data_IF_564290866478
#
_entry.id   IF_564290866478
#
_cell.length_a   1.000
_cell.length_b   1.000
_cell.length_c   1.000
_cell.angle_alpha   90.00
_cell.angle_beta   90.00
_cell.angle_gamma   90.00
#
_symmetry.space_group_name_H-M   'P 1'
#
loop_
_entity.id
_entity.type
_entity.pdbx_description
1 polymer ?
#
# COMPACT_ATOMS: atom_id res chain seq x y z
N UNK A 1 9.84 -18.18 3.01
CA UNK A 1 8.63 -17.92 3.17
C UNK A 1 8.08 -16.87 3.96
N UNK A 2 8.10 -15.80 3.90
CA UNK A 2 7.15 -14.76 5.09
C UNK A 2 6.89 -14.53 5.98
N UNK A 3 6.03 -15.52 6.33
CA UNK A 3 5.38 -16.01 7.63
C UNK A 3 6.25 -16.54 8.59
N UNK A 4 7.30 -16.53 8.22
CA UNK A 4 8.83 -16.91 9.56
C UNK A 4 9.21 -15.49 9.97
N UNK A 5 8.64 -14.42 9.53
CA UNK A 5 9.34 -13.27 9.95
C UNK A 5 8.93 -13.13 12.04
N UNK A 6 9.98 -12.72 12.28
CA UNK A 6 9.80 -12.41 14.05
C UNK A 6 8.62 -11.54 14.35
N UNK A 7 7.95 -12.12 15.50
CA UNK A 7 7.23 -11.07 15.81
C UNK A 7 6.94 -11.10 17.21
N UNK A 8 6.91 -9.94 17.96
CA UNK A 8 6.70 -9.66 19.46
C UNK A 8 6.43 -10.85 20.11
N UNK A 9 7.05 -11.41 21.14
CA UNK A 9 6.68 -12.96 22.29
C UNK A 9 5.66 -13.63 21.02
N UNK A 10 6.68 -13.95 19.73
CA UNK A 10 5.83 -15.09 18.91
C UNK A 10 3.77 -14.98 18.23
N UNK A 11 3.25 -13.93 18.76
CA UNK A 11 1.84 -13.40 18.35
C UNK A 11 1.89 -13.62 17.13
N UNK A 12 2.64 -13.50 15.96
CA UNK A 12 2.28 -13.65 14.64
C UNK A 12 0.63 -12.98 14.30
N UNK A 13 0.92 -11.56 14.76
CA UNK A 13 -0.54 -10.92 14.45
C UNK A 13 -0.80 -10.36 13.27
N UNK A 14 0.26 -10.75 12.23
CA UNK A 14 0.30 -10.24 10.61
C UNK A 14 -0.75 -10.96 10.05
N UNK A 15 -1.92 -10.48 9.45
CA UNK A 15 -2.48 -11.02 8.14
C UNK A 15 -2.00 -10.62 6.63
N UNK A 16 -2.19 -11.28 5.94
CA UNK A 16 -1.81 -10.87 4.46
C UNK A 16 -3.18 -10.72 3.52
N UNK A 17 -3.53 -10.20 2.81
CA UNK A 17 -4.20 -9.51 1.66
C UNK A 17 -3.26 -9.43 0.56
N UNK A 18 -3.51 -10.73 -0.49
CA UNK A 18 -2.75 -10.50 -1.48
C UNK A 18 -3.74 -10.36 -2.67
N UNK A 19 -3.41 -8.99 -3.51
CA UNK A 19 -4.73 -8.93 -4.63
C UNK A 19 -3.52 -9.08 -5.76
N UNK A 20 -4.56 -10.18 -6.45
CA UNK A 20 -3.75 -10.80 -8.13
C UNK A 20 -4.39 -10.08 -8.88
N UNK A 21 -5.43 -9.66 -9.10
CA UNK A 21 -6.07 -8.98 -10.35
C UNK A 21 -5.70 -7.33 -10.81
N UNK A 22 -4.91 -7.37 -11.79
CA UNK A 22 -4.83 -5.97 -12.26
C UNK A 22 -5.52 -4.98 -11.77
N UNK A 23 -6.93 -5.55 -12.59
CA UNK A 23 -8.42 -4.33 -12.47
C UNK A 23 -8.72 -4.16 -11.00
N UNK A 24 -8.51 -4.65 -10.23
CA UNK A 24 -8.69 -4.28 -8.88
C UNK A 24 -7.43 -3.47 -8.31
N UNK A 25 -6.32 -3.79 -8.37
CA UNK A 25 -5.20 -3.12 -8.01
C UNK A 25 -4.91 -1.54 -8.71
N UNK A 26 -5.67 -1.44 -10.34
CA UNK A 26 -5.64 -0.14 -11.01
C UNK A 26 -7.00 0.42 -10.50
N UNK A 27 -8.39 -0.31 -10.00
CA UNK A 27 -9.31 0.62 -9.22
C UNK A 27 -8.98 1.15 -7.95
N UNK A 28 -8.08 0.22 -7.46
CA UNK A 28 -7.87 1.00 -5.54
C UNK A 28 -6.76 2.12 -5.95
N UNK A 29 -5.91 2.45 -7.08
CA UNK A 29 -5.06 3.38 -7.88
C UNK A 29 -6.00 4.66 -8.18
N UNK A 30 -7.18 4.40 -8.77
CA UNK A 30 -8.29 5.22 -8.51
C UNK A 30 -8.85 5.76 -7.29
N UNK A 31 -9.17 5.00 -6.33
CA UNK A 31 -9.46 5.55 -5.18
C UNK A 31 -8.51 6.38 -4.16
N UNK A 32 -7.03 6.00 -4.59
CA UNK A 32 -6.09 6.94 -3.88
C UNK A 32 -6.33 8.59 -4.96
N UNK A 33 -6.69 8.17 -6.11
CA UNK A 33 -6.55 9.50 -6.79
C UNK A 33 -7.73 10.28 -6.94
N UNK A 34 -9.06 9.83 -6.52
CA UNK A 34 -10.40 10.56 -6.25
C UNK A 34 -10.03 11.24 -4.58
N UNK A 35 -9.13 10.71 -3.54
CA UNK A 35 -8.85 11.18 -2.24
C UNK A 35 -7.81 12.26 -2.32
N UNK A 36 -7.07 12.24 -3.35
CA UNK A 36 -5.82 13.10 -4.16
C UNK A 36 -6.91 14.42 -4.39
N UNK A 37 -8.00 13.96 -5.18
CA UNK A 37 -8.63 15.38 -5.76
C UNK A 37 -9.36 15.77 -4.64
N UNK A 38 -10.05 15.35 -3.98
CA UNK A 38 -10.74 15.89 -2.67
C UNK A 38 -9.55 16.34 -1.92
N UNK A 39 -8.89 16.61 -1.63
CA UNK A 39 -7.51 16.71 -0.84
C UNK A 39 -7.61 18.22 -1.65
N UNK A 40 -6.69 18.37 -3.27
CA UNK A 40 -6.96 19.48 -3.89
C UNK A 40 -8.12 20.42 -3.71
N UNK A 41 -9.25 20.10 -3.87
CA UNK A 41 -10.39 20.71 -4.06
C UNK A 41 -10.98 21.58 -2.78
N UNK A 42 -10.27 21.04 -1.36
CA UNK A 42 -10.11 21.25 0.12
C UNK A 42 -9.13 22.51 0.39
N UNK A 43 -8.18 22.56 -0.50
CA UNK A 43 -6.85 23.25 -0.64
C UNK A 43 -6.13 22.93 0.83
N UNK A 44 -5.94 21.89 0.90
CA UNK A 44 -5.35 20.72 1.96
C UNK A 44 -3.70 21.59 1.85
N UNK A 45 -2.69 21.83 2.85
CA UNK A 45 -1.59 21.68 3.06
C UNK A 45 -0.82 20.98 2.28
N UNK A 46 -1.09 19.52 2.28
CA UNK A 46 -0.87 18.43 2.03
C UNK A 46 -0.36 18.67 0.17
N UNK A 47 -1.17 19.69 -0.62
CA UNK A 47 -1.42 19.06 -1.83
C UNK A 47 0.07 20.12 -2.11
N UNK A 48 0.64 20.96 -1.44
CA UNK A 48 2.10 21.48 -2.18
C UNK A 48 3.12 20.45 -1.84
N UNK A 49 2.82 19.86 -0.36
CA UNK A 49 4.07 19.23 0.43
C UNK A 49 4.06 17.78 -0.32
N UNK A 50 2.92 17.44 -1.26
CA UNK A 50 3.15 15.91 -1.70
C UNK A 50 2.67 16.15 -3.46
N UNK A 51 3.04 17.57 -3.85
CA UNK A 51 3.00 17.66 -5.03
C UNK A 51 1.32 16.88 -6.14
N UNK A 52 0.59 17.30 -5.10
CA UNK A 52 -1.08 16.39 -5.23
C UNK A 52 -1.46 16.43 -7.04
N UNK A 53 -1.33 17.77 -7.43
CA UNK A 53 -1.53 18.64 -8.42
C UNK A 53 -0.87 17.58 -9.53
N UNK A 54 0.37 17.72 -9.57
CA UNK A 54 1.16 16.59 -10.27
C UNK A 54 0.72 15.50 -10.85
N UNK A 55 0.57 14.37 -9.28
CA UNK A 55 0.12 13.28 -9.57
C UNK A 55 -0.94 13.02 -9.84
N UNK A 56 -1.92 13.85 -10.39
CA UNK A 56 -3.65 13.87 -10.59
C UNK A 56 -3.16 13.46 -11.77
N UNK A 57 -2.43 15.08 -12.25
CA UNK A 57 -2.18 15.06 -13.58
C UNK A 57 -1.55 14.59 -14.84
N UNK A 58 -0.46 13.74 -13.99
CA UNK A 58 0.34 12.05 -14.82
C UNK A 58 -0.71 11.26 -15.03
N UNK A 59 -1.80 10.52 -13.95
CA UNK A 59 -2.97 9.68 -14.23
C UNK A 59 -3.80 10.19 -15.32
N UNK A 60 -4.29 11.48 -15.22
CA UNK A 60 -5.03 11.80 -15.98
C UNK A 60 -4.29 11.65 -17.34
N UNK A 61 -3.06 11.85 -17.76
CA UNK A 61 -2.03 11.43 -19.04
C UNK A 61 -2.31 9.78 -19.45
N UNK A 62 -2.88 9.19 -18.34
CA UNK A 62 -2.97 7.50 -18.61
C UNK A 62 -2.07 6.59 -17.89
N UNK A 63 -1.53 7.13 -17.16
CA UNK A 63 -0.37 6.46 -16.39
C UNK A 63 -0.46 6.14 -14.40
N UNK A 64 -0.13 5.19 -14.36
CA UNK A 64 -0.34 4.85 -12.90
C UNK A 64 1.19 5.54 -11.86
N UNK A 65 0.52 6.73 -11.27
CA UNK A 65 1.90 6.89 -10.70
C UNK A 65 1.74 6.53 -9.18
N UNK A 66 0.57 5.41 -8.65
CA UNK A 66 0.94 5.45 -7.15
C UNK A 66 1.32 3.42 -7.76
N UNK A 67 1.01 2.74 -8.31
CA UNK A 67 1.37 1.15 -7.92
C UNK A 67 2.38 1.15 -9.36
N UNK A 68 2.54 1.82 -9.89
CA UNK A 68 3.31 1.80 -11.09
C UNK A 68 2.47 0.65 -12.41
N UNK A 69 1.72 0.54 -12.60
CA UNK A 69 1.45 -1.26 -13.14
C UNK A 69 1.42 -2.30 -12.46
N UNK A 70 1.98 -2.34 -11.07
CA UNK A 70 2.08 -3.43 -10.79
C UNK A 70 0.98 -4.28 -10.84
N UNK A 71 1.17 -5.50 -11.46
CA UNK A 71 -0.25 -6.60 -11.47
C UNK A 71 -0.36 -6.92 -10.33
N UNK A 72 -0.06 -6.92 -9.37
CA UNK A 72 -0.19 -7.58 -7.69
C UNK A 72 0.29 -6.67 -6.98
N UNK A 73 -0.02 -6.76 -5.59
CA UNK A 73 -0.10 -5.74 -3.79
C UNK A 73 -0.47 -6.68 -3.33
N UNK A 74 0.64 -6.80 -2.07
CA UNK A 74 0.49 -7.19 -0.80
C UNK A 74 0.38 -6.60 0.30
N UNK A 75 -0.61 -6.62 0.92
CA UNK A 75 -1.25 -5.54 2.34
C UNK A 75 -0.78 -6.77 3.00
N UNK A 76 0.24 -6.53 4.17
CA UNK A 76 0.29 -6.72 5.50
C UNK A 76 -0.65 -6.03 6.67
N UNK A 77 -1.67 -6.27 7.36
CA UNK A 77 -2.85 -6.43 8.78
C UNK A 77 -2.76 -6.68 10.00
N UNK A 78 -3.22 -6.35 10.26
CA UNK A 78 -3.65 -6.44 12.10
C UNK A 78 -4.89 -5.87 12.50
N UNK A 79 -5.17 -6.49 13.71
CA UNK A 79 -5.92 -5.81 14.79
C UNK A 79 -5.59 -4.30 15.07
N UNK A 80 -6.34 -3.61 15.19
CA UNK A 80 -5.85 -2.37 15.21
C UNK A 80 -5.45 -2.07 16.77
N UNK A 81 -6.21 -2.86 18.00
CA UNK A 81 -5.90 -2.60 19.18
C UNK A 81 -4.58 -3.62 19.87
N UNK A 82 -3.85 -4.33 18.16
CA UNK A 82 -2.29 -5.10 18.64
C UNK A 82 -1.55 -3.67 18.70
N UNK A 83 -0.80 -3.56 19.47
CA UNK A 83 0.34 -2.46 19.65
C UNK A 83 1.64 -3.19 19.02
N UNK A 84 1.67 -4.64 18.50
CA UNK A 84 3.09 -4.75 18.22
C UNK A 84 3.20 -5.08 16.50
N UNK A 85 1.48 -5.08 15.71
CA UNK A 85 0.98 -4.79 15.15
C UNK A 85 2.16 -4.08 13.72
N UNK A 86 2.33 -2.63 14.55
CA UNK A 86 2.77 -2.00 13.18
C UNK A 86 4.42 -2.28 12.70
N UNK A 87 4.82 -2.66 13.95
CA UNK A 87 6.49 -3.47 13.70
C UNK A 87 6.13 -4.55 12.80
N UNK A 88 5.88 -5.46 13.77
CA UNK A 88 5.36 -6.54 13.18
C UNK A 88 4.99 -6.52 11.59
N UNK A 89 4.22 -6.03 10.78
CA UNK A 89 3.49 -5.25 9.96
C UNK A 89 4.78 -5.26 9.08
N UNK A 90 5.87 -4.16 9.57
CA UNK A 90 7.27 -3.73 8.61
C UNK A 90 8.12 -4.85 8.37
N UNK A 91 8.55 -5.40 9.82
CA UNK A 91 9.28 -6.48 9.88
C UNK A 91 8.83 -8.05 8.70
N UNK A 92 7.79 -8.07 8.38
CA UNK A 92 6.59 -9.25 7.83
C UNK A 92 7.05 -8.54 6.21
N UNK A 93 6.74 -7.51 5.85
CA UNK A 93 7.45 -6.68 4.12
C UNK A 93 8.84 -7.10 4.21
N UNK A 94 9.51 -6.51 4.79
CA UNK A 94 10.98 -6.76 4.84
C UNK A 94 11.84 -7.95 4.73
N UNK A 95 10.58 -9.15 5.35
CA UNK A 95 11.66 -10.19 5.39
C UNK A 95 10.71 -11.20 4.04
N UNK A 96 9.38 -10.24 3.97
CA UNK A 96 9.31 -10.97 1.92
C UNK A 96 9.97 -10.38 0.69
N UNK A 97 10.61 -8.91 1.01
CA UNK A 97 11.37 -8.82 -0.01
C UNK A 97 12.57 -9.22 -0.48
N UNK A 98 13.21 -10.08 0.76
CA UNK A 98 14.14 -11.52 0.43
C UNK A 98 13.86 -12.51 0.50
N UNK A 99 12.70 -12.86 0.09
CA UNK A 99 12.67 -14.05 -0.68
C UNK A 99 12.23 -14.02 -1.78
N UNK A 100 12.23 -14.90 -2.71
CA UNK A 100 11.87 -14.93 -4.00
C UNK A 100 10.60 -14.98 -4.04
N UNK A 101 9.70 -14.55 -4.68
CA UNK A 101 8.16 -14.67 -5.12
C UNK A 101 7.87 -15.16 -5.92
N UNK A 102 6.82 -16.00 -6.24
CA UNK A 102 6.29 -16.64 -7.55
C UNK A 102 5.16 -16.40 -7.33
N UNK A 103 4.37 -15.72 -7.97
CA UNK A 103 2.86 -15.74 -8.29
C UNK A 103 2.06 -16.38 -9.31
#
# INVERSE_FOLDING_TARGET
VARFAPSGSNLQPVKWLVIYERDEVQRMVGFVIEWMRHLINEDSPLVEALHLNRVVSFWEGGNDPICRNAPHVIVTHAHQDDRTAPAACTIALTYLEGCDIKF
#
